data_IF_802185545639
#
_entry.id   IF_802185545639
#
_cell.length_a   1.000
_cell.length_b   1.000
_cell.length_c   1.000
_cell.angle_alpha   90.00
_cell.angle_beta   90.00
_cell.angle_gamma   90.00
#
_symmetry.space_group_name_H-M   'P 1'
#
loop_
_entity.id
_entity.type
_entity.pdbx_description
1 polymer ?
#
# COMPACT_ATOMS: atom_id res chain seq x y z
N UNK A 1 -1.98 4.62 -21.35
CA UNK A 1 -3.67 4.68 -20.89
C UNK A 1 -4.32 3.72 -21.09
N UNK A 2 -4.09 2.63 -21.27
CA UNK A 2 -4.79 1.14 -21.29
C UNK A 2 -4.69 0.71 -19.60
N UNK A 3 -3.27 0.87 -19.57
CA UNK A 3 -2.41 0.23 -18.41
C UNK A 3 -3.43 0.89 -17.18
N UNK A 4 -3.59 2.45 -17.05
CA UNK A 4 -3.84 3.25 -16.22
C UNK A 4 -5.71 2.66 -15.78
N UNK A 5 -6.15 2.39 -16.33
CA UNK A 5 -7.34 1.91 -16.67
C UNK A 5 -7.51 0.96 -16.00
N UNK A 6 -6.61 -0.14 -16.63
CA UNK A 6 -6.82 -1.41 -15.74
C UNK A 6 -6.29 -1.31 -14.11
N UNK A 7 -5.58 -0.42 -13.89
CA UNK A 7 -4.92 -0.08 -12.43
C UNK A 7 -5.99 0.69 -11.58
N UNK A 8 -6.64 1.01 -12.06
CA UNK A 8 -8.19 1.65 -11.45
C UNK A 8 -8.55 1.04 -11.29
N UNK A 9 -9.38 0.06 -12.36
CA UNK A 9 -10.25 -1.17 -12.10
C UNK A 9 -10.08 -2.14 -11.35
N UNK A 10 -8.22 -2.50 -11.15
CA UNK A 10 -7.74 -3.45 -10.18
C UNK A 10 -7.91 -2.69 -8.87
N UNK A 11 -7.80 -1.43 -8.43
CA UNK A 11 -7.63 -0.51 -7.35
C UNK A 11 -8.94 -0.54 -6.82
N UNK A 12 -9.93 -0.49 -7.54
CA UNK A 12 -11.48 -0.20 -7.48
C UNK A 12 -11.80 -1.50 -6.86
N UNK A 13 -11.71 -2.76 -7.56
CA UNK A 13 -12.02 -4.06 -7.15
C UNK A 13 -11.55 -4.65 -6.01
N UNK A 14 -9.93 -4.16 -5.86
CA UNK A 14 -9.62 -5.26 -4.91
C UNK A 14 -10.22 -4.67 -3.17
N UNK A 15 -10.73 -2.96 -3.40
CA UNK A 15 -11.56 -2.33 -2.23
C UNK A 15 -12.76 -3.23 -1.79
N UNK A 16 -13.71 -3.31 -3.30
CA UNK A 16 -14.59 -4.23 -3.36
C UNK A 16 -14.55 -5.71 -2.78
N UNK A 17 -13.82 -6.08 -3.25
CA UNK A 17 -13.48 -7.26 -2.86
C UNK A 17 -13.60 -8.13 -1.25
N UNK A 18 -12.21 -6.65 -1.06
CA UNK A 18 -12.12 -6.76 0.61
C UNK A 18 -13.39 -6.73 1.57
N UNK A 19 -14.47 -5.67 1.07
CA UNK A 19 -16.09 -5.15 1.68
C UNK A 19 -16.48 -6.30 1.71
N UNK A 20 -16.55 -7.01 0.89
CA UNK A 20 -17.05 -8.44 0.38
C UNK A 20 -17.05 -9.65 1.19
N UNK A 21 -15.73 -9.83 1.19
CA UNK A 21 -14.77 -10.50 2.36
C UNK A 21 -15.31 -10.48 3.38
N UNK A 22 -15.02 -9.27 3.98
CA UNK A 22 -15.97 -8.86 5.68
C UNK A 22 -17.07 -8.47 5.80
N UNK A 23 -17.97 -8.33 5.12
CA UNK A 23 -19.00 -8.66 4.91
C UNK A 23 -20.03 -9.97 5.56
N UNK A 24 -18.64 -11.15 4.67
CA UNK A 24 -19.09 -12.60 4.38
C UNK A 24 -18.18 -13.18 5.67
N UNK A 25 -17.47 -12.30 6.79
CA UNK A 25 -17.05 -12.49 8.18
C UNK A 25 -16.05 -13.73 7.86
N UNK A 26 -15.62 -13.48 6.49
CA UNK A 26 -14.31 -14.47 6.15
C UNK A 26 -13.26 -14.67 7.07
N UNK A 27 -12.88 -15.60 7.24
CA UNK A 27 -11.16 -15.72 8.06
C UNK A 27 -9.89 -14.73 7.20
N UNK A 28 -10.12 -13.61 7.75
CA UNK A 28 -8.53 -12.62 7.38
C UNK A 28 -7.44 -13.26 7.04
N UNK A 29 -7.19 -14.06 7.80
CA UNK A 29 -5.99 -14.83 7.59
C UNK A 29 -5.87 -16.15 6.43
N UNK A 30 -7.01 -16.55 6.01
CA UNK A 30 -7.24 -17.58 5.30
C UNK A 30 -6.90 -16.38 3.93
N UNK A 31 -7.69 -15.29 4.11
CA UNK A 31 -7.48 -14.08 2.47
C UNK A 31 -6.42 -14.23 2.40
N UNK A 32 -5.60 -13.45 3.53
CA UNK A 32 -4.33 -13.32 3.39
C UNK A 32 -3.19 -14.43 2.93
N UNK A 33 -3.71 -15.27 3.21
CA UNK A 33 -2.24 -16.65 3.18
C UNK A 33 -3.26 -16.88 1.68
N UNK A 34 -4.04 -17.05 1.09
CA UNK A 34 -4.31 -17.54 -0.38
C UNK A 34 -4.31 -16.04 -1.46
N UNK A 35 -4.00 -14.67 -0.61
CA UNK A 35 -3.88 -14.05 -1.69
C UNK A 35 -2.32 -14.11 -2.14
N UNK A 36 -1.50 -14.60 -0.73
CA UNK A 36 0.34 -14.09 -0.96
C UNK A 36 0.44 -15.52 -1.69
N UNK A 37 -0.09 -16.66 -1.34
CA UNK A 37 0.25 -17.58 -2.26
C UNK A 37 0.12 -18.19 -3.82
N UNK A 38 -0.83 -17.15 -4.13
CA UNK A 38 -1.56 -16.72 -5.13
C UNK A 38 -0.40 -15.75 -6.18
N UNK A 39 -0.29 -14.93 -5.22
CA UNK A 39 0.96 -14.16 -5.91
C UNK A 39 2.39 -14.18 -6.36
N UNK A 40 2.62 -15.40 -5.11
CA UNK A 40 4.34 -15.54 -5.09
C UNK A 40 4.35 -16.81 -6.10
N UNK A 41 3.30 -17.42 -5.80
CA UNK A 41 3.09 -18.57 -7.51
C UNK A 41 3.17 -18.01 -8.88
N UNK A 42 2.17 -16.84 -9.05
CA UNK A 42 2.42 -16.32 -10.44
C UNK A 42 3.61 -16.06 -10.40
N UNK A 43 4.51 -15.44 -9.79
CA UNK A 43 5.24 -14.05 -9.62
C UNK A 43 6.81 -15.20 -9.71
N UNK A 44 7.00 -16.37 -9.59
CA UNK A 44 7.51 -17.86 -9.15
C UNK A 44 7.70 -17.98 -10.82
N UNK A 45 6.65 -18.40 -11.06
CA UNK A 45 5.88 -18.79 -13.08
C UNK A 45 6.71 -18.03 -13.71
N UNK A 46 6.32 -16.55 -13.48
CA UNK A 46 7.14 -15.78 -14.65
C UNK A 46 8.28 -15.78 -14.71
N UNK A 47 8.94 -15.50 -13.44
CA UNK A 47 10.50 -15.75 -13.43
C UNK A 47 11.16 -16.93 -13.88
N UNK A 48 10.36 -18.21 -13.71
CA UNK A 48 11.13 -19.48 -14.53
C UNK A 48 10.84 -19.45 -15.68
N UNK A 49 9.96 -19.11 -16.46
CA UNK A 49 9.70 -19.10 -17.82
C UNK A 49 10.76 -18.01 -18.34
N UNK A 50 10.60 -16.89 -17.55
CA UNK A 50 12.00 -15.75 -18.13
C UNK A 50 13.21 -15.99 -17.57
N UNK A 51 13.58 -17.20 -17.36
CA UNK A 51 15.18 -17.36 -16.89
C UNK A 51 15.90 -16.00 -16.18
N UNK A 52 14.60 -15.12 -15.12
CA UNK A 52 15.35 -14.10 -14.38
C UNK A 52 16.00 -14.90 -13.14
N UNK A 53 15.42 -15.58 -12.43
CA UNK A 53 16.08 -16.33 -11.35
C UNK A 53 17.70 -15.66 -10.60
N UNK A 54 17.63 -14.79 -9.68
CA UNK A 54 18.62 -14.31 -9.31
C UNK A 54 18.78 -14.43 -7.73
N UNK A 55 19.63 -14.59 -6.72
CA UNK A 55 19.64 -14.32 -5.29
C UNK A 55 20.90 -14.07 -5.14
N UNK A 56 20.12 -12.20 -4.37
CA UNK A 56 21.25 -11.29 -3.51
C UNK A 56 21.03 -11.40 -2.15
N UNK A 57 21.68 -10.87 -1.08
CA UNK A 57 21.61 -11.71 -0.15
C UNK A 57 20.62 -9.97 0.61
N UNK A 58 21.01 -9.27 0.18
CA UNK A 58 20.48 -7.81 0.45
C UNK A 58 19.12 -7.31 0.27
N UNK A 59 18.91 -8.01 -0.96
CA UNK A 59 17.70 -7.91 -1.64
C UNK A 59 16.20 -8.91 -0.86
N UNK A 60 17.32 -9.96 -0.69
CA UNK A 60 16.41 -10.91 0.18
C UNK A 60 16.21 -10.70 1.48
N UNK A 61 16.71 -9.73 2.33
CA UNK A 61 16.56 -9.25 3.69
C UNK A 61 15.60 -8.11 3.57
N UNK A 62 15.73 -7.13 2.65
CA UNK A 62 15.10 -6.46 2.11
C UNK A 62 13.17 -6.99 1.72
N UNK A 63 13.02 -8.12 0.91
CA UNK A 63 12.10 -8.46 0.34
C UNK A 63 11.36 -9.36 1.46
N UNK A 64 12.13 -10.00 2.85
CA UNK A 64 11.42 -9.98 3.69
C UNK A 64 10.41 -8.84 4.67
N UNK A 65 11.62 -7.93 4.76
CA UNK A 65 11.06 -6.04 5.48
C UNK A 65 9.56 -5.82 4.80
N UNK A 66 9.56 -5.41 3.39
CA UNK A 66 8.70 -5.02 2.27
C UNK A 66 7.40 -6.30 2.92
N UNK A 67 7.60 -7.82 2.19
CA UNK A 67 6.96 -8.73 2.45
C UNK A 67 5.98 -8.68 3.85
N UNK A 68 7.00 -8.48 4.64
CA UNK A 68 6.03 -8.13 6.55
C UNK A 68 4.88 -7.12 6.32
N UNK A 69 5.60 -5.65 5.71
CA UNK A 69 4.71 -4.58 5.70
C UNK A 69 3.62 -4.54 5.10
N UNK A 70 3.98 -5.29 3.52
CA UNK A 70 2.55 -5.56 2.87
C UNK A 70 1.73 -6.56 3.63
N UNK A 71 1.81 -7.72 4.64
CA UNK A 71 0.94 -7.99 4.76
C UNK A 71 0.45 -7.66 5.96
N UNK A 72 0.93 -6.91 6.90
CA UNK A 72 0.32 -5.93 7.81
C UNK A 72 -0.24 -5.03 7.08
N UNK A 73 -0.21 -4.23 6.67
CA UNK A 73 -0.79 -3.02 5.60
C UNK A 73 -2.17 -3.94 5.32
N UNK A 74 -2.20 -5.13 4.71
CA UNK A 74 -3.18 -5.60 4.34
C UNK A 74 -4.43 -6.02 4.91
N UNK A 75 -3.64 -6.67 6.19
CA UNK A 75 -4.25 -7.02 7.39
C UNK A 75 -4.97 -5.78 7.82
N UNK A 76 -4.37 -4.91 8.40
CA UNK A 76 -4.77 -3.62 8.76
C UNK A 76 -5.74 -3.15 8.08
N UNK A 77 -5.82 -3.04 6.56
CA UNK A 77 -6.91 -2.54 5.54
C UNK A 77 -8.15 -3.33 6.12
N UNK A 78 -8.36 -4.52 5.97
CA UNK A 78 -9.52 -5.66 6.36
C UNK A 78 -9.95 -5.50 7.58
N UNK A 79 -9.36 -5.06 8.41
CA UNK A 79 -9.87 -4.69 9.93
C UNK A 79 -10.58 -3.22 9.74
N UNK A 80 -10.20 -2.77 9.43
CA UNK A 80 -10.25 -1.00 8.92
C UNK A 80 -11.98 -0.96 8.22
N UNK A 81 -11.92 -1.99 7.19
CA UNK A 81 -12.92 -1.90 6.02
C UNK A 81 -14.06 -2.56 7.36
N UNK A 82 -14.11 -3.26 8.01
CA UNK A 82 -15.05 -3.77 8.80
C UNK A 82 -15.90 -2.74 10.00
N UNK A 83 -14.77 -2.36 10.57
CA UNK A 83 -15.45 -1.12 11.59
C UNK A 83 -15.68 0.75 10.78
N UNK A 84 -15.31 0.78 9.80
CA UNK A 84 -15.53 2.16 8.67
C UNK A 84 -16.04 2.04 7.44
N UNK A 85 -16.21 2.99 6.94
CA UNK A 85 -16.77 3.18 5.99
C UNK A 85 -15.36 3.02 4.73
N UNK A 86 -15.60 2.33 4.01
CA UNK A 86 -14.40 1.90 2.76
C UNK A 86 -13.69 3.42 2.38
N UNK A 87 -14.08 3.87 2.05
CA UNK A 87 -13.43 5.32 1.31
C UNK A 87 -12.36 5.70 2.20
N UNK A 88 -12.49 5.52 3.23
CA UNK A 88 -11.48 6.10 4.58
C UNK A 88 -10.44 5.51 4.34
N UNK A 89 -10.05 3.99 4.69
CA UNK A 89 -9.09 2.89 4.18
C UNK A 89 -8.60 3.60 3.05
N UNK A 90 -9.24 3.40 2.03
CA UNK A 90 -8.71 3.60 0.75
C UNK A 90 -8.24 4.91 0.66
N UNK A 91 -8.62 6.31 0.96
CA UNK A 91 -8.39 7.37 0.99
C UNK A 91 -6.76 7.44 1.64
N UNK A 92 -6.80 6.85 3.02
CA UNK A 92 -5.18 6.77 3.90
C UNK A 92 -4.58 6.17 2.95
N UNK A 93 -4.52 4.69 2.51
CA UNK A 93 -3.31 4.50 1.20
C UNK A 93 -3.42 5.51 0.01
N UNK A 94 -4.09 5.91 -0.49
CA UNK A 94 -3.70 6.72 -1.42
C UNK A 94 -3.23 7.89 -1.06
N UNK A 95 -3.11 8.38 -0.03
CA UNK A 95 -2.72 9.73 0.20
C UNK A 95 -1.19 9.40 1.03
N UNK A 96 -1.03 8.26 1.26
CA UNK A 96 0.52 7.40 1.85
C UNK A 96 1.40 7.80 1.04
N UNK A 97 1.10 8.36 -0.46
CA UNK A 97 2.43 8.62 -1.44
C UNK A 97 2.71 9.76 -0.93
N UNK A 98 2.19 10.91 0.21
CA UNK A 98 3.33 11.98 0.49
C UNK A 98 4.78 11.30 1.43
N UNK A 99 4.53 10.22 2.11
CA UNK A 99 5.81 9.75 2.34
C UNK A 99 6.78 9.36 1.66
N UNK A 100 7.22 8.22 0.40
CA UNK A 100 8.04 8.24 -0.47
C UNK A 100 8.27 9.35 -1.26
N UNK A 101 7.58 10.30 -1.61
CA UNK A 101 7.61 11.73 -1.94
C UNK A 101 8.55 12.25 -1.29
N UNK A 102 7.87 12.54 -0.06
CA UNK A 102 9.07 13.44 0.76
C UNK A 102 10.22 12.47 1.55
N UNK A 103 10.44 11.51 1.70
CA UNK A 103 11.63 10.89 1.74
C UNK A 103 12.72 10.76 0.79
N UNK A 104 12.05 10.46 -0.86
CA UNK A 104 12.27 10.44 -2.29
C UNK A 104 13.58 11.86 -2.15
N UNK A 105 13.07 13.15 -1.98
CA UNK A 105 13.46 14.45 -2.27
C UNK A 105 14.48 14.28 -1.18
N UNK A 106 14.33 14.56 0.15
CA UNK A 106 15.12 14.37 0.80
C UNK A 106 16.62 13.10 0.88
N UNK A 107 16.20 12.40 0.21
CA UNK A 107 17.36 11.20 0.44
C UNK A 107 18.26 11.06 -0.77
N UNK A 108 17.37 11.06 -1.80
CA UNK A 108 17.93 11.28 -3.04
C UNK A 108 18.15 12.80 -3.59
N UNK A 109 17.74 13.87 -3.07
CA UNK A 109 18.10 15.30 -3.60
C UNK A 109 17.23 15.32 -4.95
N UNK A 110 15.97 14.77 -5.05
CA UNK A 110 15.10 14.85 -6.38
C UNK A 110 14.77 16.58 -6.24
N UNK A 111 14.83 17.00 -7.41
CA UNK A 111 14.25 18.36 -7.41
C UNK A 111 12.52 18.53 -7.15
N UNK A 112 12.06 19.39 -6.11
CA UNK A 112 11.00 19.75 -6.44
C UNK A 112 10.38 20.80 -7.17
N UNK A 113 9.99 20.40 -7.98
CA UNK A 113 8.61 21.49 -8.90
C UNK A 113 7.76 21.22 -7.94
N UNK A 114 7.37 22.77 -8.57
CA UNK A 114 6.27 23.58 -7.98
C UNK A 114 5.21 22.54 -7.75
N UNK A 115 4.75 22.22 -8.98
CA UNK A 115 3.92 21.21 -9.28
C UNK A 115 3.48 20.12 -8.25
N UNK A 116 4.82 19.64 -7.79
CA UNK A 116 4.75 18.52 -6.90
C UNK A 116 4.65 19.51 -5.49
N UNK A 117 4.92 20.24 -4.90
CA UNK A 117 5.07 20.64 -3.93
C UNK A 117 3.87 21.67 -3.36
N UNK A 118 2.84 21.80 -4.48
CA UNK A 118 1.61 22.31 -4.58
C UNK A 118 0.48 20.96 -4.27
N UNK A 119 0.96 19.43 -5.17
CA UNK A 119 0.63 18.49 -4.84
C UNK A 119 0.57 17.73 -3.29
N UNK A 120 1.72 17.65 -3.05
CA UNK A 120 2.39 17.19 -1.42
C UNK A 120 1.24 18.30 -0.54
N UNK A 121 0.78 19.58 -0.68
CA UNK A 121 0.39 20.46 0.36
C UNK A 121 -1.20 20.29 0.06
N UNK A 122 -1.81 19.73 -1.33
CA UNK A 122 -3.24 19.26 -1.02
C UNK A 122 -3.44 17.82 -0.62
N UNK A 123 -2.63 17.41 -0.48
CA UNK A 123 -2.51 15.88 -0.57
C UNK A 123 -2.50 16.12 1.66
N UNK A 124 -1.62 16.90 2.04
CA UNK A 124 -1.19 17.19 3.72
C UNK A 124 -2.73 17.60 4.17
N UNK A 125 -3.74 18.91 3.36
CA UNK A 125 -4.74 19.69 3.75
C UNK A 125 -5.94 18.20 3.51
N UNK A 126 -5.97 17.62 2.51
CA UNK A 126 -6.57 16.23 2.33
C UNK A 126 -7.00 15.33 3.58
N UNK A 127 -5.56 15.31 4.09
CA UNK A 127 -5.58 13.75 5.26
C UNK A 127 -6.03 15.03 6.45
N UNK A 128 -5.98 16.07 6.66
CA UNK A 128 -6.26 16.59 7.69
C UNK A 128 -8.20 17.47 7.36
N UNK A 129 -8.66 17.64 6.48
CA UNK A 129 -10.17 17.18 5.95
C UNK A 129 -10.50 15.67 5.97
N UNK A 130 -9.84 14.73 6.02
CA UNK A 130 -10.63 13.49 6.28
C UNK A 130 -10.79 13.12 8.25
N UNK A 131 -10.29 13.86 8.58
CA UNK A 131 -10.48 13.66 10.37
C UNK A 131 -11.71 14.23 10.64
N UNK A 132 -12.81 13.05 11.26
CA UNK A 132 -13.79 13.19 11.63
C UNK A 132 -14.02 12.56 13.09
N UNK A 133 -14.45 13.85 13.72
CA UNK A 133 -13.93 13.40 15.34
C UNK A 133 -14.93 12.25 15.77
N UNK A 134 -16.18 12.23 15.30
CA UNK A 134 -16.99 10.89 15.49
C UNK A 134 -16.50 9.57 15.72
N UNK A 135 -15.35 9.23 15.20
CA UNK A 135 -14.27 8.29 14.87
C UNK A 135 -14.02 7.58 16.06
N UNK A 136 -14.04 6.58 15.91
CA UNK A 136 -13.77 5.50 17.52
C UNK A 136 -11.90 5.74 17.41
N UNK A 137 -11.57 5.98 18.74
CA UNK A 137 -9.84 6.45 19.09
C UNK A 137 -9.15 4.81 18.44
N UNK A 138 -9.94 3.73 18.36
CA UNK A 138 -9.46 2.56 17.75
C UNK A 138 -8.79 2.85 15.95
N UNK A 139 -9.89 3.10 15.34
CA UNK A 139 -10.35 3.32 14.24
C UNK A 139 -8.67 4.14 13.68
N UNK A 140 -9.07 5.50 14.05
CA UNK A 140 -7.96 6.30 14.15
C UNK A 140 -6.74 6.12 13.97
N UNK A 141 -6.19 5.19 14.78
CA UNK A 141 -5.30 4.38 14.98
C UNK A 141 -4.60 3.24 13.85
N UNK A 142 -5.60 2.65 13.47
CA UNK A 142 -5.67 1.43 12.38
C UNK A 142 -5.59 2.39 11.42
N UNK A 143 -6.04 3.81 10.76
CA UNK A 143 -5.95 4.60 9.73
C UNK A 143 -4.38 4.96 9.99
N UNK A 144 -3.91 5.43 11.04
CA UNK A 144 -2.76 6.07 10.94
C UNK A 144 -1.40 4.52 10.82
N UNK A 145 -1.72 3.67 11.35
CA UNK A 145 -0.79 2.05 11.05
C UNK A 145 -1.12 2.44 9.28
N UNK A 146 -2.31 2.23 8.89
CA UNK A 146 -2.42 1.90 7.69
C UNK A 146 -1.47 2.90 6.35
N UNK A 147 -1.89 4.18 7.02
CA UNK A 147 -0.80 5.19 6.20
C UNK A 147 0.60 4.76 6.23
N UNK A 148 0.92 4.52 7.61
CA UNK A 148 2.22 4.48 7.75
C UNK A 148 2.78 3.23 7.14
N UNK A 149 2.58 2.15 7.19
CA UNK A 149 2.89 1.05 6.33
C UNK A 149 2.56 0.90 5.10
N UNK A 150 1.32 1.38 4.37
CA UNK A 150 1.05 1.81 2.70
C UNK A 150 2.21 2.65 2.73
N UNK A 151 2.71 4.03 3.28
CA UNK A 151 3.96 4.84 2.56
C UNK A 151 5.32 4.23 2.66
N UNK A 152 5.49 3.66 3.72
CA UNK A 152 7.29 2.90 3.67
C UNK A 152 6.70 1.47 2.20
N UNK A 153 5.70 0.77 2.58
CA UNK A 153 5.67 -0.12 1.62
C UNK A 153 6.28 0.36 -0.27
N UNK A 154 5.32 1.64 -0.41
CA UNK A 154 5.68 2.27 -1.42
C UNK A 154 7.09 2.92 -1.56
N UNK A 155 7.76 3.76 -0.21
CA UNK A 155 8.86 4.21 -0.44
C UNK A 155 10.01 2.74 -0.46
N UNK A 156 9.70 1.77 -0.06
CA UNK A 156 10.69 0.70 -0.15
C UNK A 156 11.17 0.50 -1.49
N UNK A 157 9.74 0.40 -2.23
CA UNK A 157 10.00 0.18 -3.77
C UNK A 157 10.93 1.07 -4.75
N UNK A 158 11.01 2.82 -4.33
CA UNK A 158 11.87 3.51 -4.89
C UNK A 158 13.05 3.76 -4.20
N UNK A 159 13.28 2.69 -3.10
CA UNK A 159 14.65 1.97 -2.12
C UNK A 159 15.45 1.22 -3.47
N UNK A 160 14.14 0.31 -3.64
CA UNK A 160 14.59 -1.00 -4.51
C UNK A 160 15.57 -0.43 -5.97
N UNK A 161 14.44 0.34 -6.53
CA UNK A 161 14.73 1.02 -8.13
C UNK A 161 16.12 1.82 -7.59
N UNK A 162 16.52 2.65 -6.69
CA UNK A 162 17.97 3.61 -6.69
C UNK A 162 19.02 2.44 -6.25
N UNK A 163 18.87 1.47 -5.97
CA UNK A 163 20.28 0.94 -4.88
C UNK A 163 20.58 -0.53 -5.79
N UNK A 164 19.06 -0.86 -6.41
CA UNK A 164 19.31 -2.33 -7.68
C UNK A 164 19.09 -2.23 -8.26
#
# INVERSE_FOLDING_TARGET
MVYLIFSILSSVTIALLVKRNENADLNRLKVLFYNYITISSVLLLINVIRHSLFFDLHLFVLSIIVGFLFAMNFFVYMRLINSADISLPTLAMRLSLVIPVTLSVFLYGESLSITRGVGIALAICSIFMMYNPAEKRKDILLIFLLFLFAGISDFSMKYFEMNF
#
